data_IF_081051608077
#
_entry.id   IF_081051608077
#
_cell.length_a   1.000
_cell.length_b   1.000
_cell.length_c   1.000
_cell.angle_alpha   90.00
_cell.angle_beta   90.00
_cell.angle_gamma   90.00
#
_symmetry.space_group_name_H-M   'P 1'
#
loop_
_entity.id
_entity.type
_entity.pdbx_description
1 polymer ?
#
# COMPACT_ATOMS: atom_id res chain seq x y z
N UNK A 1 -6.31 8.43 -1.68
CA UNK A 1 -5.31 8.39 0.26
C UNK A 1 -5.74 7.41 1.00
N UNK A 2 -4.56 6.90 1.86
CA UNK A 2 -4.71 5.38 3.15
C UNK A 2 -4.33 5.76 3.97
N UNK A 3 -4.37 5.16 5.57
CA UNK A 3 -4.30 5.34 6.22
C UNK A 3 -2.88 5.19 6.73
N UNK A 4 -2.77 3.98 6.10
CA UNK A 4 -1.20 3.15 6.27
C UNK A 4 0.05 2.97 4.91
N UNK A 5 1.10 2.87 5.38
CA UNK A 5 1.90 2.73 4.52
C UNK A 5 2.85 3.98 3.77
N UNK A 6 3.22 4.95 4.54
CA UNK A 6 3.61 6.41 4.80
C UNK A 6 5.17 5.26 4.72
N UNK A 7 5.99 4.42 5.17
CA UNK A 7 7.26 4.13 5.05
C UNK A 7 7.51 3.56 3.92
N UNK A 8 6.15 2.66 3.38
CA UNK A 8 6.66 2.01 2.01
C UNK A 8 7.00 3.20 0.81
N UNK A 9 5.66 3.90 0.98
CA UNK A 9 5.94 5.06 0.39
C UNK A 9 7.26 6.22 0.09
N UNK A 10 8.05 6.00 1.14
CA UNK A 10 8.88 6.80 1.13
C UNK A 10 10.27 5.73 0.76
N UNK A 11 10.23 4.77 1.04
CA UNK A 11 11.22 4.23 0.68
C UNK A 11 11.22 4.12 -0.60
N UNK A 12 10.31 3.62 -1.40
CA UNK A 12 9.74 3.19 -3.24
C UNK A 12 9.97 4.51 -3.84
N UNK A 13 9.88 5.51 -3.43
CA UNK A 13 9.73 6.94 -3.72
C UNK A 13 11.60 7.44 -3.98
N UNK A 14 11.77 7.30 -2.54
CA UNK A 14 13.84 7.28 -2.51
C UNK A 14 14.23 6.65 -3.39
N UNK A 15 14.15 5.18 -3.81
CA UNK A 15 15.01 3.96 -4.56
C UNK A 15 14.72 4.86 -5.96
N UNK A 16 13.16 4.83 -6.94
CA UNK A 16 12.79 5.22 -8.01
C UNK A 16 14.01 7.16 -8.13
N UNK A 17 13.99 7.60 -7.24
CA UNK A 17 14.92 9.05 -7.55
C UNK A 17 16.60 8.36 -7.81
N UNK A 18 17.05 7.73 -6.64
CA UNK A 18 18.07 7.17 -6.92
C UNK A 18 18.12 6.91 -8.21
N UNK A 19 17.30 5.83 -8.73
CA UNK A 19 17.71 5.36 -10.20
C UNK A 19 17.70 6.32 -11.18
N UNK A 20 16.66 6.97 -11.15
CA UNK A 20 16.14 8.23 -12.08
C UNK A 20 17.76 8.89 -12.71
N UNK A 21 17.92 9.20 -11.03
CA UNK A 21 19.52 9.86 -10.71
C UNK A 21 20.57 9.56 -11.68
N UNK A 22 20.83 7.91 -11.42
CA UNK A 22 21.57 7.32 -11.86
C UNK A 22 21.28 7.23 -13.88
N UNK A 23 20.27 7.12 -14.24
CA UNK A 23 20.14 6.76 -15.27
C UNK A 23 20.15 8.92 -15.86
N UNK A 24 19.91 9.61 -15.69
CA UNK A 24 20.19 10.69 -15.96
C UNK A 24 21.59 11.57 -16.26
N UNK A 25 22.42 10.90 -15.17
CA UNK A 25 23.77 10.91 -15.18
C UNK A 25 24.55 10.18 -16.65
N UNK A 26 24.24 8.83 -16.72
CA UNK A 26 24.06 8.25 -17.78
C UNK A 26 23.98 8.71 -19.39
N UNK A 27 23.41 9.95 -19.28
CA UNK A 27 22.58 10.78 -20.28
C UNK A 27 21.29 10.41 -21.18
N UNK A 28 20.36 9.54 -20.12
CA UNK A 28 18.88 8.97 -20.66
C UNK A 28 17.92 10.12 -20.46
N UNK A 29 16.91 10.00 -21.86
CA UNK A 29 15.91 11.20 -21.58
C UNK A 29 14.92 10.55 -20.49
N UNK A 30 14.93 11.94 -19.44
CA UNK A 30 14.15 11.76 -18.68
C UNK A 30 12.70 11.63 -18.89
N UNK A 31 12.18 12.47 -19.36
CA UNK A 31 10.57 12.28 -20.73
C UNK A 31 10.04 10.87 -20.80
N UNK A 32 10.97 10.25 -21.66
CA UNK A 32 10.71 9.15 -22.19
C UNK A 32 11.25 8.07 -20.47
N UNK A 33 11.89 8.38 -19.53
CA UNK A 33 11.76 7.56 -18.18
C UNK A 33 10.45 7.42 -17.48
N UNK A 34 9.83 8.86 -17.38
CA UNK A 34 9.06 9.43 -16.87
C UNK A 34 7.55 8.52 -17.14
N UNK A 35 7.43 8.24 -18.83
CA UNK A 35 6.72 7.95 -19.24
C UNK A 35 6.43 6.68 -19.24
N UNK A 36 7.63 5.77 -19.22
CA UNK A 36 7.94 4.18 -18.47
C UNK A 36 7.79 4.06 -17.18
N UNK A 37 7.53 4.74 -16.16
CA UNK A 37 7.25 4.64 -14.93
C UNK A 37 5.99 4.56 -15.07
N UNK A 38 5.12 5.93 -15.33
CA UNK A 38 4.08 5.94 -15.54
C UNK A 38 3.28 4.67 -15.84
N UNK A 39 3.29 3.91 -17.26
CA UNK A 39 3.09 2.78 -17.84
C UNK A 39 3.40 1.27 -16.98
N UNK A 40 4.38 1.96 -16.00
CA UNK A 40 5.00 0.86 -15.31
C UNK A 40 3.95 1.01 -14.10
N UNK A 41 3.45 1.97 -13.52
CA UNK A 41 2.34 2.01 -12.52
C UNK A 41 1.18 1.51 -12.73
N UNK A 42 0.47 2.04 -13.98
CA UNK A 42 -0.62 1.10 -14.32
C UNK A 42 -0.45 -0.56 -14.53
N UNK A 43 0.72 -1.12 -15.32
CA UNK A 43 0.74 -2.20 -15.15
C UNK A 43 0.72 -3.33 -13.84
N UNK A 44 1.69 -2.82 -12.59
CA UNK A 44 1.44 -2.84 -11.39
C UNK A 44 -0.22 -2.84 -10.64
N UNK A 45 -0.35 -1.80 -11.22
CA UNK A 45 -1.78 -1.82 -10.32
C UNK A 45 -2.83 -2.59 -10.75
N UNK A 46 -2.43 -2.77 -11.96
CA UNK A 46 -3.52 -3.88 -12.74
C UNK A 46 -3.28 -5.23 -12.41
N UNK A 47 -2.42 -5.88 -12.03
CA UNK A 47 -1.47 -6.82 -11.22
C UNK A 47 -1.79 -6.82 -10.12
N UNK A 48 -1.46 -6.29 -9.31
CA UNK A 48 -2.47 -5.48 -7.77
C UNK A 48 -3.43 -5.66 -7.77
N UNK A 49 -4.51 -5.07 -8.44
CA UNK A 49 -6.38 -5.90 -8.64
C UNK A 49 -6.66 -7.13 -9.02
N UNK A 50 -5.65 -7.64 -9.61
CA UNK A 50 -5.94 -9.21 -10.25
C UNK A 50 -5.78 -10.48 -8.77
N UNK A 51 -4.72 -9.81 -8.05
CA UNK A 51 -4.44 -10.17 -7.09
C UNK A 51 -5.03 -10.33 -5.60
N UNK A 52 -6.04 -9.29 -5.53
CA UNK A 52 -6.60 -8.62 -4.02
C UNK A 52 -7.42 -9.56 -4.07
N UNK A 53 -7.95 -9.92 -2.74
CA UNK A 53 -9.03 -10.79 -2.12
C UNK A 53 -9.31 -9.89 -1.64
N UNK A 54 -10.80 -9.96 -1.37
CA UNK A 54 -12.20 -9.53 -0.18
C UNK A 54 -11.93 -10.33 1.25
N UNK A 55 -11.74 -9.76 2.45
CA UNK A 55 -11.46 -10.20 3.74
C UNK A 55 -12.94 -10.11 4.21
N UNK A 56 -13.23 -11.49 4.62
CA UNK A 56 -14.97 -11.32 5.31
C UNK A 56 -14.88 -12.01 6.69
N UNK A 57 -14.54 -12.48 6.74
CA UNK A 57 -14.33 -12.92 8.19
C UNK A 57 -13.69 -11.91 9.51
N UNK A 58 -14.16 -12.01 10.39
CA UNK A 58 -13.46 -11.09 11.55
C UNK A 58 -12.27 -10.96 12.11
N UNK A 59 -11.75 -12.55 11.66
CA UNK A 59 -10.24 -12.93 12.08
C UNK A 59 -9.00 -12.26 11.16
N UNK A 60 -9.67 -12.34 9.99
CA UNK A 60 -8.90 -11.77 8.77
C UNK A 60 -8.81 -9.60 9.14
N UNK A 61 -9.78 -9.40 9.73
CA UNK A 61 -9.26 -7.93 9.98
C UNK A 61 -8.69 -7.69 10.87
N UNK A 62 -9.64 -8.68 11.86
CA UNK A 62 -7.79 -8.80 13.55
C UNK A 62 -6.69 -8.89 12.96
N UNK A 63 -6.36 -9.64 11.96
CA UNK A 63 -5.15 -9.82 11.49
C UNK A 63 -4.69 -8.71 10.89
N UNK A 64 -5.05 -8.18 9.90
CA UNK A 64 -5.07 -6.80 9.12
C UNK A 64 -4.89 -5.96 10.42
N UNK A 65 -5.54 -5.28 11.04
CA UNK A 65 -5.63 -4.07 11.99
C UNK A 65 -4.44 -4.65 13.15
N UNK A 66 -3.80 -6.04 13.77
CA UNK A 66 -3.09 -6.46 14.60
C UNK A 66 -1.79 -5.76 13.26
N UNK A 67 -1.16 -6.31 12.25
CA UNK A 67 -0.52 -5.97 11.58
C UNK A 67 -0.03 -4.25 11.36
N UNK A 68 -1.08 -3.76 11.25
CA UNK A 68 -1.30 -2.15 11.07
C UNK A 68 -0.60 -1.65 12.05
N UNK A 69 -1.00 -2.56 13.71
CA UNK A 69 -0.71 -1.89 15.34
C UNK A 69 0.59 -2.67 15.71
N UNK A 70 1.22 -2.85 14.88
CA UNK A 70 2.88 -3.14 14.87
C UNK A 70 3.05 -4.53 15.53
N UNK A 71 2.02 -5.58 15.25
CA UNK A 71 1.51 -7.22 16.01
C UNK A 71 0.59 -6.53 17.48
N UNK A 72 0.56 -5.61 17.55
CA UNK A 72 -0.51 -5.99 18.61
C UNK A 72 -1.91 -5.88 18.69
N UNK A 73 -2.09 -7.26 19.19
CA UNK A 73 -2.86 -8.12 18.89
C UNK A 73 -4.20 -7.79 19.72
N UNK A 74 -3.64 -6.87 20.64
CA UNK A 74 -5.42 -6.55 22.21
C UNK A 74 -5.83 -5.11 21.11
N UNK A 75 -5.08 -4.43 20.34
CA UNK A 75 -5.52 -3.66 19.16
C UNK A 75 -6.33 -3.52 18.32
N UNK A 76 -5.71 -4.93 17.43
CA UNK A 76 -5.94 -5.85 16.44
C UNK A 76 -7.91 -6.29 16.87
N UNK A 77 -8.13 -6.72 18.01
CA UNK A 77 -9.37 -7.55 18.31
C UNK A 77 -9.88 -6.22 18.55
N UNK A 78 -9.55 -5.48 19.09
CA UNK A 78 -10.64 -4.33 19.76
C UNK A 78 -11.28 -3.67 18.22
N UNK A 79 -10.76 -3.41 17.24
CA UNK A 79 -10.89 -2.83 16.01
C UNK A 79 -12.16 -4.24 15.49
N UNK A 80 -11.37 -4.93 15.53
CA UNK A 80 -11.84 -6.30 14.53
C UNK A 80 -13.72 -6.28 15.36
N UNK A 81 -13.79 -6.15 16.45
CA UNK A 81 -15.05 -5.68 17.28
C UNK A 81 -15.60 -4.73 17.14
N UNK A 82 -15.43 -3.49 17.02
CA UNK A 82 -15.81 -2.30 16.90
C UNK A 82 -16.29 -2.32 15.59
N UNK A 83 -15.72 -2.78 14.33
CA UNK A 83 -15.97 -3.11 12.77
C UNK A 83 -17.30 -3.72 12.89
N UNK A 84 -17.33 -5.14 13.83
CA UNK A 84 -18.59 -5.83 13.34
C UNK A 84 -19.49 -5.46 14.21
N UNK A 85 -19.34 -4.09 15.09
CA UNK A 85 -21.21 -3.71 15.98
C UNK A 85 -21.27 -2.74 15.02
N UNK A 86 -20.78 -1.86 14.07
CA UNK A 86 -20.83 -0.55 13.38
C UNK A 86 -20.78 -0.81 12.37
N UNK A 87 -20.70 -1.88 11.74
CA UNK A 87 -20.23 -2.34 9.89
C UNK A 87 -19.33 -2.10 9.41
N UNK A 88 -19.15 -2.94 8.26
CA UNK A 88 -17.84 -2.41 7.88
C UNK A 88 -17.36 -1.14 7.08
N UNK A 89 -18.72 -0.26 6.95
CA UNK A 89 -18.77 0.70 5.84
C UNK A 89 -19.10 2.04 7.27
N UNK A 90 -19.41 1.56 8.13
CA UNK A 90 -19.13 2.95 9.63
C UNK A 90 -17.95 3.37 9.73
N UNK A 91 -18.45 4.60 10.40
CA UNK A 91 -17.22 5.79 10.82
C UNK A 91 -17.26 4.95 12.83
N UNK A 92 -15.64 4.74 13.05
CA UNK A 92 -15.28 3.72 13.92
C UNK A 92 -14.19 4.53 14.48
#
# INVERSE_FOLDING_TARGET
KVGDGTTTCSILTAKVIEEVSKAKAAGADIVCIKEGVLKAKEAVLEALMSMKREILSEEEIAQVATISANGDKNIGSRIAQCVQEVGRDGVI
#
